data_IF_166238480210
#
_entry.id   IF_166238480210
#
_cell.length_a   1.000
_cell.length_b   1.000
_cell.length_c   1.000
_cell.angle_alpha   90.00
_cell.angle_beta   90.00
_cell.angle_gamma   90.00
#
_symmetry.space_group_name_H-M   'P 1'
#
loop_
_entity.id
_entity.type
_entity.pdbx_description
1 polymer ?
#
# COMPACT_ATOMS: atom_id res chain seq x y z
N UNK A 1 -7.58 -38.55 -33.97
CA UNK A 1 -6.52 -38.24 -34.95
C UNK A 1 -6.35 -36.95 -34.76
N UNK A 2 -4.95 -35.82 -34.60
CA UNK A 2 -4.86 -34.19 -34.47
C UNK A 2 -5.39 -33.57 -35.36
N UNK A 3 -5.81 -32.84 -35.81
CA UNK A 3 -6.11 -31.99 -36.99
C UNK A 3 -4.93 -31.48 -37.38
N UNK A 4 -4.96 -30.74 -38.08
CA UNK A 4 -3.10 -30.53 -39.60
C UNK A 4 -2.99 -29.15 -38.95
N UNK A 5 -4.00 -28.76 -37.68
CA UNK A 5 -3.69 -27.07 -37.15
C UNK A 5 -2.87 -27.57 -35.83
N UNK A 6 -2.93 -28.66 -34.97
CA UNK A 6 -3.07 -29.25 -34.02
C UNK A 6 -1.67 -28.93 -33.57
N UNK A 7 -1.59 -28.02 -32.27
CA UNK A 7 0.14 -28.65 -31.85
C UNK A 7 0.41 -29.50 -30.96
N UNK A 8 -0.41 -30.85 -31.47
CA UNK A 8 -0.12 -31.73 -30.80
C UNK A 8 0.39 -32.89 -32.36
N UNK A 9 0.00 -32.53 -33.43
CA UNK A 9 -0.04 -33.32 -34.59
C UNK A 9 0.94 -34.13 -35.38
N UNK A 10 2.87 -32.95 -34.59
CA UNK A 10 3.68 -33.43 -35.05
C UNK A 10 4.66 -34.47 -33.73
N UNK A 11 4.10 -34.09 -32.62
CA UNK A 11 4.65 -34.96 -31.11
C UNK A 11 4.47 -36.54 -31.62
N UNK A 12 5.43 -37.24 -31.45
CA UNK A 12 5.35 -38.35 -31.24
C UNK A 12 4.64 -39.28 -30.02
N UNK A 13 3.54 -40.64 -30.42
CA UNK A 13 3.03 -41.27 -29.52
C UNK A 13 3.81 -42.06 -28.89
N UNK A 14 3.84 -42.28 -27.86
CA UNK A 14 4.30 -43.08 -26.81
C UNK A 14 3.06 -44.08 -26.25
N UNK A 15 4.01 -45.80 -26.59
CA UNK A 15 2.91 -46.67 -25.81
C UNK A 15 3.57 -46.71 -23.85
N UNK A 16 2.71 -45.99 -23.17
CA UNK A 16 2.86 -46.28 -21.54
C UNK A 16 2.26 -47.49 -20.76
N UNK A 17 2.96 -48.39 -20.19
CA UNK A 17 1.85 -49.13 -19.53
C UNK A 17 1.38 -48.57 -18.09
N UNK A 18 0.13 -48.94 -17.75
CA UNK A 18 -1.04 -48.83 -17.13
C UNK A 18 -0.20 -49.46 -15.62
N UNK A 19 -0.41 -49.30 -14.42
CA UNK A 19 -0.46 -50.38 -13.32
C UNK A 19 -1.01 -51.56 -13.34
N UNK A 20 -2.12 -51.65 -14.25
CA UNK A 20 -2.88 -53.01 -14.82
C UNK A 20 -2.09 -53.88 -15.78
N UNK A 21 -1.31 -53.41 -16.56
CA UNK A 21 -0.35 -53.92 -17.59
C UNK A 21 -1.05 -53.83 -18.96
N UNK A 22 -2.48 -52.73 -18.80
CA UNK A 22 -2.73 -52.09 -19.97
C UNK A 22 -1.84 -50.96 -21.02
N UNK A 23 -1.65 -51.21 -22.44
CA UNK A 23 -1.01 -50.53 -23.01
C UNK A 23 -2.01 -49.15 -23.38
N UNK A 24 -1.36 -47.72 -22.92
CA UNK A 24 -1.97 -47.11 -23.43
C UNK A 24 -1.35 -46.06 -24.53
N UNK A 25 -1.88 -45.50 -25.74
CA UNK A 25 -1.54 -45.09 -26.36
C UNK A 25 -1.31 -43.34 -25.97
N UNK A 26 -0.46 -42.69 -25.57
CA UNK A 26 -0.25 -41.02 -25.24
C UNK A 26 0.73 -40.33 -26.32
N UNK A 27 0.31 -38.76 -26.21
CA UNK A 27 1.36 -38.06 -26.42
C UNK A 27 2.62 -37.70 -25.79
N UNK A 28 3.54 -37.88 -26.27
CA UNK A 28 5.14 -37.32 -25.26
C UNK A 28 4.79 -36.11 -25.25
N UNK A 29 5.87 -35.31 -23.91
CA UNK A 29 5.77 -34.10 -23.28
C UNK A 29 6.50 -33.23 -24.36
N UNK A 30 5.20 -32.18 -24.73
CA UNK A 30 5.51 -31.11 -25.66
C UNK A 30 6.72 -30.10 -25.12
N UNK A 31 7.85 -30.38 -25.43
CA UNK A 31 8.58 -28.74 -25.45
C UNK A 31 8.27 -27.74 -25.59
N UNK A 32 8.15 -26.61 -25.15
CA UNK A 32 8.28 -25.18 -25.47
C UNK A 32 9.20 -24.49 -26.61
N UNK A 33 8.64 -24.33 -27.46
CA UNK A 33 9.19 -23.74 -29.03
C UNK A 33 10.48 -21.93 -28.14
N UNK A 34 11.53 -22.24 -28.31
CA UNK A 34 12.06 -20.35 -28.41
C UNK A 34 11.02 -20.07 -29.78
N UNK A 35 9.98 -19.12 -29.25
CA UNK A 35 9.70 -18.18 -30.27
C UNK A 35 10.29 -16.84 -29.88
N UNK A 36 10.55 -16.09 -31.19
CA UNK A 36 11.33 -14.50 -30.94
C UNK A 36 9.76 -13.58 -31.23
N UNK A 37 9.32 -13.40 -30.26
CA UNK A 37 8.82 -11.79 -30.40
C UNK A 37 8.61 -11.03 -31.73
N UNK A 38 7.73 -11.21 -32.73
CA UNK A 38 7.41 -10.06 -33.71
C UNK A 38 7.13 -8.54 -32.92
N UNK A 39 6.48 -8.34 -32.08
CA UNK A 39 5.94 -7.22 -31.68
C UNK A 39 4.73 -7.49 -30.23
N UNK A 40 4.72 -6.69 -29.76
CA UNK A 40 4.04 -6.53 -28.32
C UNK A 40 2.51 -6.08 -27.86
N UNK A 41 1.45 -6.81 -27.78
CA UNK A 41 0.19 -6.54 -27.77
C UNK A 41 -0.17 -6.21 -26.63
N UNK A 42 -0.87 -4.88 -25.57
CA UNK A 42 -1.39 -4.51 -24.37
C UNK A 42 -2.57 -4.99 -24.57
N UNK A 43 -2.35 -5.61 -23.03
CA UNK A 43 -3.87 -6.72 -22.98
C UNK A 43 -4.78 -5.69 -22.37
N UNK A 44 -6.06 -6.16 -22.92
CA UNK A 44 -7.20 -5.00 -22.08
C UNK A 44 -8.27 -5.67 -21.73
N UNK A 45 -9.29 -5.30 -20.95
CA UNK A 45 -10.15 -5.87 -19.83
C UNK A 45 -10.95 -6.83 -21.25
N UNK A 46 -11.26 -6.56 -22.37
CA UNK A 46 -12.28 -7.65 -23.16
C UNK A 46 -11.37 -8.34 -23.91
N UNK A 47 -10.07 -8.78 -23.55
CA UNK A 47 -9.40 -9.68 -24.66
C UNK A 47 -9.34 -10.99 -24.14
N UNK A 48 -9.69 -11.70 -24.88
CA UNK A 48 -9.75 -12.95 -25.09
C UNK A 48 -8.36 -13.90 -25.83
N UNK A 49 -8.33 -14.90 -25.80
CA UNK A 49 -7.04 -15.73 -26.58
C UNK A 49 -7.44 -15.88 -28.03
N UNK A 50 -8.54 -16.36 -27.64
CA UNK A 50 -9.31 -16.62 -29.01
C UNK A 50 -9.53 -15.84 -30.13
N UNK A 51 -9.76 -14.50 -29.82
CA UNK A 51 -10.26 -13.23 -30.33
C UNK A 51 -8.82 -12.74 -30.48
N UNK A 52 -7.59 -12.68 -29.86
CA UNK A 52 -6.62 -12.11 -30.18
C UNK A 52 -5.90 -13.16 -31.26
N UNK A 53 -5.84 -14.45 -30.86
CA UNK A 53 -5.34 -15.35 -32.20
C UNK A 53 -6.17 -15.10 -33.44
N UNK A 54 -7.14 -14.59 -33.42
CA UNK A 54 -8.25 -14.45 -34.87
C UNK A 54 -7.94 -12.98 -35.51
N UNK A 55 -7.77 -12.22 -34.51
CA UNK A 55 -7.23 -10.66 -34.91
C UNK A 55 -5.64 -10.68 -35.71
N UNK A 56 -4.76 -11.82 -35.13
CA UNK A 56 -3.23 -11.87 -35.44
C UNK A 56 -3.37 -12.72 -36.38
N UNK A 57 -3.62 -13.83 -36.22
CA UNK A 57 -3.26 -15.13 -37.23
C UNK A 57 -4.76 -15.13 -38.11
N UNK A 58 -5.84 -14.85 -37.91
CA UNK A 58 -7.27 -14.95 -38.53
C UNK A 58 -7.39 -16.51 -38.26
N UNK A 59 -7.10 -17.09 -36.74
CA UNK A 59 -7.29 -18.29 -36.33
C UNK A 59 -7.09 -18.56 -35.17
N UNK A 60 -8.78 -18.61 -34.34
CA UNK A 60 -8.94 -18.43 -32.61
C UNK A 60 -8.52 -19.96 -32.37
N UNK A 61 -7.98 -20.48 -32.89
CA UNK A 61 -7.57 -22.27 -32.22
C UNK A 61 -5.87 -21.97 -32.38
N UNK A 62 -5.81 -20.91 -32.74
CA UNK A 62 -4.01 -20.69 -33.25
C UNK A 62 -3.25 -19.75 -31.62
N UNK A 63 -4.20 -19.90 -30.46
CA UNK A 63 -3.99 -18.66 -29.05
C UNK A 63 -3.04 -19.71 -28.82
N UNK A 64 -2.85 -20.93 -28.64
CA UNK A 64 -1.35 -21.46 -28.21
C UNK A 64 0.26 -20.84 -28.73
N UNK A 65 -0.10 -20.64 -29.39
CA UNK A 65 1.49 -19.80 -30.61
C UNK A 65 1.24 -18.67 -29.26
N UNK A 66 -0.07 -18.03 -28.95
CA UNK A 66 0.83 -16.76 -28.02
C UNK A 66 1.27 -17.55 -26.67
N UNK A 67 0.25 -18.05 -26.64
CA UNK A 67 1.08 -18.99 -24.98
C UNK A 67 2.46 -19.46 -25.10
N UNK A 68 2.78 -20.16 -25.91
CA UNK A 68 4.02 -20.75 -26.18
C UNK A 68 5.40 -19.49 -26.33
N UNK A 69 5.21 -18.38 -26.65
CA UNK A 69 5.64 -17.18 -26.78
C UNK A 69 6.19 -16.53 -25.45
N UNK A 70 4.95 -16.78 -24.59
CA UNK A 70 5.22 -16.30 -23.16
C UNK A 70 5.34 -17.20 -22.24
N UNK A 71 6.48 -17.61 -21.90
CA UNK A 71 6.68 -19.20 -21.48
C UNK A 71 7.05 -18.62 -20.20
N UNK A 72 7.06 -17.36 -19.30
CA UNK A 72 7.29 -16.79 -17.97
C UNK A 72 5.99 -17.03 -17.20
N UNK A 73 4.86 -17.08 -17.90
CA UNK A 73 3.17 -17.67 -17.91
C UNK A 73 2.97 -19.28 -17.65
N UNK A 74 2.79 -19.15 -16.35
CA UNK A 74 2.20 -21.05 -16.45
C UNK A 74 0.74 -21.37 -16.85
N UNK A 75 -0.07 -20.25 -16.97
CA UNK A 75 -1.13 -20.67 -17.47
C UNK A 75 -1.59 -19.24 -18.46
N UNK A 76 -2.56 -20.06 -19.60
CA UNK A 76 -3.07 -18.97 -20.77
C UNK A 76 -3.90 -17.57 -20.36
N UNK A 77 -4.55 -18.53 -18.85
CA UNK A 77 -5.24 -17.07 -18.55
C UNK A 77 -4.62 -15.96 -17.82
N UNK A 78 -3.25 -16.55 -17.26
CA UNK A 78 -1.95 -15.32 -16.85
C UNK A 78 -2.18 -14.76 -17.73
N UNK A 79 -2.19 -14.70 -18.87
CA UNK A 79 -1.85 -13.75 -20.08
C UNK A 79 -2.75 -12.58 -19.78
N UNK A 80 -3.94 -12.75 -19.64
CA UNK A 80 -4.93 -12.27 -19.75
C UNK A 80 -4.95 -11.08 -18.60
N UNK A 81 -4.90 -12.01 -17.45
CA UNK A 81 -4.98 -10.87 -15.97
C UNK A 81 -5.95 -11.33 -15.35
N UNK A 82 -6.95 -13.09 -15.92
CA UNK A 82 -7.79 -13.55 -15.22
C UNK A 82 -7.45 -14.91 -14.41
N UNK A 83 -6.36 -14.51 -13.85
CA UNK A 83 -6.28 -15.12 -12.80
C UNK A 83 -7.32 -15.24 -11.36
N UNK A 84 -7.61 -16.45 -10.77
CA UNK A 84 -8.25 -15.83 -9.61
C UNK A 84 -7.62 -15.07 -8.52
N UNK A 85 -6.51 -14.94 -8.57
CA UNK A 85 -5.40 -14.31 -7.61
C UNK A 85 -4.88 -13.14 -7.67
N UNK A 86 -5.43 -11.95 -7.41
CA UNK A 86 -5.22 -10.58 -7.37
C UNK A 86 -4.16 -10.37 -6.67
N UNK A 87 -3.66 -9.02 -6.15
CA UNK A 87 -3.09 -8.34 -5.94
C UNK A 87 -3.89 -6.73 -5.51
N UNK A 88 -4.00 -6.59 -4.36
CA UNK A 88 -4.71 -5.46 -3.82
C UNK A 88 -3.78 -4.46 -3.30
N UNK A 89 -3.30 -3.01 -3.82
CA UNK A 89 -2.81 -2.08 -2.69
C UNK A 89 -4.01 -1.24 -2.44
N UNK A 90 -3.90 -0.79 -0.86
CA UNK A 90 -4.65 -0.19 -0.50
C UNK A 90 -3.76 0.78 0.26
N UNK A 91 -3.81 2.44 0.11
CA UNK A 91 -3.43 3.10 0.89
C UNK A 91 -4.12 3.38 2.47
N UNK A 92 -3.40 2.85 3.56
CA UNK A 92 -4.06 2.92 4.96
C UNK A 92 -4.04 4.58 5.30
N UNK A 93 -4.47 4.95 5.81
CA UNK A 93 -4.66 6.21 6.91
C UNK A 93 -4.47 6.05 8.27
N UNK A 94 -3.83 6.37 9.44
CA UNK A 94 -3.87 6.39 10.75
C UNK A 94 -3.71 7.27 10.54
N UNK A 95 -4.48 8.13 12.50
CA UNK A 95 -4.71 9.37 12.35
C UNK A 95 -4.22 9.53 13.90
N UNK A 96 -3.15 8.24 13.87
CA UNK A 96 -2.96 8.36 15.49
C UNK A 96 -3.53 8.31 16.75
N UNK A 97 -5.24 8.27 16.65
CA UNK A 97 -5.72 7.60 17.54
C UNK A 97 -5.72 6.62 17.99
N UNK A 98 -5.04 6.63 19.02
CA UNK A 98 -5.11 5.27 20.11
C UNK A 98 -6.15 4.43 20.67
N UNK A 99 -6.81 3.99 20.35
CA UNK A 99 -7.72 2.77 21.17
C UNK A 99 -7.38 2.85 22.42
N UNK A 100 -8.95 3.11 23.53
CA UNK A 100 -8.33 2.99 24.78
C UNK A 100 -7.62 2.40 25.64
N UNK A 101 -7.52 1.41 25.13
CA UNK A 101 -6.51 -0.30 25.40
C UNK A 101 -4.92 0.33 25.19
N UNK A 102 -4.51 0.99 24.58
CA UNK A 102 -2.90 0.90 24.09
C UNK A 102 -2.18 1.87 25.23
N UNK A 103 -2.53 2.13 25.89
CA UNK A 103 -1.77 2.54 27.06
C UNK A 103 -0.48 2.48 27.33
N UNK A 104 0.27 1.12 26.46
CA UNK A 104 2.00 0.67 26.33
C UNK A 104 2.59 2.27 25.26
N UNK A 105 3.66 2.82 26.31
CA UNK A 105 4.59 3.35 25.62
C UNK A 105 5.16 3.10 24.74
N UNK A 106 4.86 3.58 23.27
CA UNK A 106 5.29 2.70 21.87
C UNK A 106 3.97 1.71 21.16
N UNK A 107 3.10 2.29 21.39
CA UNK A 107 1.65 1.43 20.61
C UNK A 107 2.49 1.68 18.74
N UNK A 108 2.70 0.59 18.52
CA UNK A 108 2.45 1.13 16.78
C UNK A 108 0.83 0.79 16.85
N UNK A 109 0.15 1.20 15.54
CA UNK A 109 -0.85 0.85 15.31
C UNK A 109 -1.09 -0.65 15.19
N UNK A 110 -2.70 -1.11 15.39
CA UNK A 110 -2.51 -2.56 15.74
C UNK A 110 -2.53 -3.50 14.25
N UNK A 111 -1.51 -3.71 13.92
CA UNK A 111 -1.16 -3.98 12.50
C UNK A 111 -0.97 -5.91 12.17
N UNK A 112 -0.16 -5.89 13.72
CA UNK A 112 -0.09 -7.29 13.84
C UNK A 112 -1.97 -8.20 14.13
N UNK A 113 -2.67 -7.24 14.82
CA UNK A 113 -3.96 -7.55 14.41
C UNK A 113 -5.18 -7.84 13.55
N UNK A 114 -4.80 -6.51 12.47
CA UNK A 114 -5.46 -6.73 11.12
C UNK A 114 -4.41 -7.59 10.77
N UNK A 115 -3.32 -7.95 10.18
CA UNK A 115 -2.60 -8.66 9.53
C UNK A 115 -3.51 -10.05 9.84
N UNK A 116 -3.26 -10.48 11.03
CA UNK A 116 -3.80 -12.10 11.57
C UNK A 116 -5.12 -11.89 10.96
N UNK A 117 -5.89 -11.16 11.08
CA UNK A 117 -7.79 -11.25 10.96
C UNK A 117 -7.64 -11.27 9.77
N UNK A 118 -6.76 -10.62 8.29
CA UNK A 118 -6.87 -10.57 7.29
C UNK A 118 -6.25 -11.90 6.32
N UNK A 119 -5.40 -12.61 6.94
CA UNK A 119 -5.01 -13.84 7.04
C UNK A 119 -5.68 -14.88 7.43
N UNK A 120 -6.49 -14.80 8.41
CA UNK A 120 -7.50 -15.56 8.44
C UNK A 120 -9.06 -15.44 7.69
N UNK A 121 -9.18 -14.36 6.58
CA UNK A 121 -10.38 -14.02 6.17
C UNK A 121 -10.29 -15.17 4.69
N UNK A 122 -11.52 -15.60 4.63
CA UNK A 122 -11.44 -16.16 3.49
C UNK A 122 -11.05 -15.86 1.80
N UNK A 123 -10.80 -16.44 1.14
CA UNK A 123 -9.86 -16.21 0.13
C UNK A 123 -9.04 -14.91 0.00
N UNK A 124 -8.18 -14.95 1.31
CA UNK A 124 -7.10 -14.11 1.51
C UNK A 124 -5.79 -15.02 1.39
N UNK A 125 -4.92 -14.77 0.42
CA UNK A 125 -3.25 -16.07 0.01
C UNK A 125 -2.24 -15.10 1.03
N UNK A 126 -2.15 -13.95 1.23
CA UNK A 126 -1.76 -12.97 2.37
C UNK A 126 -1.92 -11.68 2.22
N UNK A 127 -1.01 -11.07 3.15
CA UNK A 127 -1.10 -9.84 3.69
C UNK A 127 -0.23 -9.24 4.05
N UNK A 128 0.65 -7.73 3.69
CA UNK A 128 1.99 -7.53 3.98
C UNK A 128 1.69 -6.18 4.22
N UNK A 129 2.31 -5.69 5.11
CA UNK A 129 2.65 -3.78 5.41
C UNK A 129 3.51 -3.81 4.58
N UNK A 130 3.02 -2.48 3.51
CA UNK A 130 4.33 -2.08 2.50
C UNK A 130 4.78 -2.73 1.25
N UNK A 131 5.16 -2.15 0.13
CA UNK A 131 5.82 -3.03 -0.67
C UNK A 131 7.35 -3.53 -0.08
N UNK A 132 8.15 -4.17 -0.48
CA UNK A 132 9.54 -4.39 0.18
C UNK A 132 9.83 -2.58 -0.11
N UNK A 133 9.76 -2.21 -0.76
CA UNK A 133 10.25 -0.09 -1.14
C UNK A 133 10.43 0.72 0.09
N UNK A 134 8.70 0.47 0.85
CA UNK A 134 8.37 0.81 1.35
C UNK A 134 7.71 0.49 2.82
N UNK A 135 9.19 0.09 3.53
CA UNK A 135 9.16 -0.38 5.25
C UNK A 135 8.51 0.41 6.28
N UNK A 136 8.41 2.24 5.17
CA UNK A 136 8.44 2.96 6.68
C UNK A 136 7.04 3.64 6.68
N UNK A 137 6.05 4.24 6.91
CA UNK A 137 5.20 5.17 7.11
C UNK A 137 5.79 6.04 6.23
N UNK A 138 4.97 6.88 5.45
CA UNK A 138 5.12 8.37 5.66
C UNK A 138 3.94 9.09 6.54
N UNK A 139 4.63 9.82 7.20
CA UNK A 139 3.92 10.58 8.31
C UNK A 139 3.89 12.02 7.63
N UNK A 140 2.52 12.68 8.08
CA UNK A 140 2.09 13.72 7.21
C UNK A 140 1.55 14.35 8.42
N UNK A 141 1.91 15.75 8.95
CA UNK A 141 1.22 16.46 10.16
C UNK A 141 -0.08 17.48 9.50
N UNK A 142 -1.11 16.76 9.89
CA UNK A 142 -2.15 17.80 9.97
C UNK A 142 -2.69 18.69 11.01
N UNK A 143 -2.67 20.29 10.17
CA UNK A 143 -3.36 20.95 10.69
C UNK A 143 -4.98 21.18 11.29
N UNK A 144 -4.82 20.94 12.93
CA UNK A 144 -6.20 20.97 12.99
C UNK A 144 -6.91 22.43 13.14
N UNK A 145 -7.72 22.07 14.13
CA UNK A 145 -8.81 23.91 14.20
C UNK A 145 -7.99 24.46 14.89
N UNK A 146 -7.94 25.90 14.71
CA UNK A 146 -7.19 26.65 15.73
C UNK A 146 -7.63 26.80 16.92
N UNK A 147 -6.62 26.54 18.14
CA UNK A 147 -7.20 26.75 19.25
C UNK A 147 -7.06 27.72 20.22
N UNK A 148 -6.02 28.45 20.00
CA UNK A 148 -6.02 30.02 20.67
C UNK A 148 -5.02 31.07 20.01
N UNK A 149 -5.36 32.36 20.04
CA UNK A 149 -4.00 33.24 19.54
C UNK A 149 -3.36 33.56 20.59
N UNK A 150 -1.75 33.94 20.09
CA UNK A 150 -1.04 34.22 21.13
C UNK A 150 -0.85 35.89 20.82
N UNK A 151 0.09 36.59 21.70
CA UNK A 151 0.54 38.27 21.38
C UNK A 151 1.24 38.12 20.24
N UNK A 152 1.28 38.68 19.51
CA UNK A 152 2.34 39.34 18.55
C UNK A 152 3.90 39.49 19.01
N UNK A 153 4.21 39.90 20.18
CA UNK A 153 5.38 39.71 21.27
C UNK A 153 5.87 38.47 21.74
N UNK A 154 5.06 37.73 21.64
CA UNK A 154 5.43 36.44 21.62
C UNK A 154 6.15 35.42 20.89
N UNK A 155 6.07 36.14 19.36
CA UNK A 155 6.96 35.60 18.23
C UNK A 155 8.34 36.47 17.95
N UNK A 156 9.02 36.90 18.93
CA UNK A 156 10.11 37.22 19.10
C UNK A 156 10.82 36.39 20.03
N UNK A 157 9.69 35.35 20.45
CA UNK A 157 10.73 34.36 21.58
C UNK A 157 10.81 33.14 20.76
N UNK A 158 10.62 33.23 19.15
CA UNK A 158 10.56 32.43 18.56
C UNK A 158 12.30 32.43 17.37
N UNK A 159 13.05 32.00 17.74
CA UNK A 159 14.36 32.15 16.84
C UNK A 159 14.36 31.33 15.45
N UNK A 160 14.30 32.30 14.38
CA UNK A 160 14.36 31.84 13.09
C UNK A 160 15.36 31.49 12.38
N UNK A 161 16.66 31.66 13.19
CA UNK A 161 18.31 30.92 12.90
C UNK A 161 18.24 30.01 13.30
N UNK A 162 17.14 28.86 14.07
CA UNK A 162 17.78 27.79 14.75
C UNK A 162 16.54 26.81 13.90
N UNK A 163 16.66 25.36 13.77
CA UNK A 163 16.25 24.64 14.02
C UNK A 163 15.74 23.72 14.75
N UNK A 164 15.98 23.99 15.99
CA UNK A 164 15.26 24.15 17.10
C UNK A 164 15.74 24.64 18.31
N UNK A 165 15.12 24.95 18.97
CA UNK A 165 15.60 25.78 20.57
C UNK A 165 14.41 25.72 21.77
N UNK A 166 15.04 26.53 22.85
CA UNK A 166 14.12 26.14 24.17
C UNK A 166 13.25 26.67 24.10
N UNK A 167 11.50 26.75 24.78
CA UNK A 167 10.95 27.20 24.99
C UNK A 167 10.62 28.13 25.87
N UNK A 168 11.35 29.75 25.57
CA UNK A 168 11.35 30.66 26.52
C UNK A 168 9.90 30.59 27.83
N UNK A 169 10.52 31.43 28.58
CA UNK A 169 9.33 31.21 30.10
C UNK A 169 7.82 32.01 29.28
N UNK A 170 8.33 32.88 28.69
CA UNK A 170 6.96 34.10 28.29
C UNK A 170 6.38 33.27 27.51
N UNK A 171 6.54 32.42 26.62
CA UNK A 171 5.70 31.32 25.98
C UNK A 171 5.32 30.47 26.35
N UNK A 172 6.17 29.65 27.52
CA UNK A 172 5.78 28.62 28.15
C UNK A 172 4.67 29.20 29.31
N UNK A 173 4.77 29.95 29.68
CA UNK A 173 3.76 30.62 30.63
C UNK A 173 2.13 30.60 30.26
N UNK A 174 2.35 31.51 28.42
CA UNK A 174 1.50 31.89 27.78
C UNK A 174 0.53 30.60 27.31
N UNK A 175 1.19 29.44 27.21
CA UNK A 175 1.00 28.14 26.82
C UNK A 175 0.31 27.26 28.26
N UNK A 176 0.94 27.60 28.93
CA UNK A 176 0.41 27.05 30.43
C UNK A 176 -1.02 27.75 30.90
N UNK A 177 -1.30 28.79 30.75
CA UNK A 177 -2.47 29.51 31.04
C UNK A 177 -3.45 29.10 30.22
N UNK A 178 -3.52 28.45 28.53
CA UNK A 178 -4.37 27.63 27.93
C UNK A 178 -4.39 26.42 28.30
N UNK A 179 -3.91 25.86 28.86
CA UNK A 179 -4.06 24.26 29.84
C UNK A 179 -2.70 23.53 28.89
N UNK A 180 -2.08 24.32 27.70
CA UNK A 180 -1.15 23.39 27.16
C UNK A 180 -0.13 23.31 28.72
N UNK A 181 0.49 22.33 28.89
CA UNK A 181 1.72 21.68 29.76
C UNK A 181 2.57 20.57 29.43
N UNK A 182 3.83 21.31 29.93
CA UNK A 182 5.05 19.96 29.16
C UNK A 182 5.73 19.77 29.97
N UNK A 183 4.85 19.04 31.49
CA UNK A 183 5.89 18.56 32.33
C UNK A 183 5.90 16.99 32.44
N UNK A 184 6.63 16.66 31.99
CA UNK A 184 7.09 14.89 32.61
C UNK A 184 6.99 15.01 33.73
N UNK A 185 6.01 14.03 34.48
CA UNK A 185 6.48 13.37 36.02
C UNK A 185 7.72 12.44 35.84
N UNK A 186 8.61 13.02 36.25
CA UNK A 186 10.03 12.09 36.39
C UNK A 186 9.61 10.79 37.42
N UNK A 187 9.93 9.46 37.96
CA UNK A 187 10.16 9.25 39.34
C UNK A 187 10.22 10.21 40.61
N UNK A 188 9.57 9.85 41.62
CA UNK A 188 9.11 10.32 42.91
C UNK A 188 10.08 11.30 43.46
N UNK A 189 10.20 12.43 42.95
CA UNK A 189 11.04 13.83 43.43
C UNK A 189 11.93 14.49 42.69
N UNK A 190 12.08 14.16 41.09
CA UNK A 190 12.68 15.31 40.79
C UNK A 190 12.07 15.70 39.42
N UNK A 191 11.75 16.74 39.28
CA UNK A 191 11.28 17.28 37.99
C UNK A 191 12.21 17.71 37.46
N UNK A 192 12.56 16.93 36.26
CA UNK A 192 13.50 17.17 34.83
C UNK A 192 12.47 18.10 34.09
N UNK A 193 12.46 19.37 34.03
CA UNK A 193 12.00 20.13 32.47
C UNK A 193 12.60 19.22 31.26
N UNK A 194 12.25 18.23 30.51
CA UNK A 194 12.46 17.71 29.47
C UNK A 194 12.30 18.93 28.33
N UNK A 195 13.50 19.33 27.77
CA UNK A 195 13.49 20.35 27.14
C UNK A 195 12.64 20.37 25.95
N UNK A 196 11.53 20.92 26.00
CA UNK A 196 10.39 21.31 24.76
C UNK A 196 11.16 21.60 23.91
N UNK A 197 11.46 21.13 22.49
CA UNK A 197 12.07 22.58 21.66
C UNK A 197 11.01 22.80 20.74
N UNK A 198 10.70 23.47 20.23
CA UNK A 198 10.38 24.17 19.00
C UNK A 198 10.56 24.11 18.03
N UNK A 199 10.55 22.77 17.19
CA UNK A 199 11.51 22.91 15.55
C UNK A 199 10.91 23.54 14.48
N UNK A 200 11.84 24.22 14.27
CA UNK A 200 11.34 25.37 12.70
C UNK A 200 10.57 24.50 11.56
N UNK A 201 9.48 24.49 10.96
CA UNK A 201 9.07 23.83 9.83
C UNK A 201 9.53 24.37 8.91
N UNK A 202 9.02 25.80 8.76
CA UNK A 202 9.43 27.44 7.67
C UNK A 202 9.51 28.54 8.02
N UNK A 203 9.25 29.12 7.31
CA UNK A 203 9.61 30.47 7.65
C UNK A 203 8.41 31.25 8.68
N UNK A 204 7.11 30.91 8.42
CA UNK A 204 6.08 31.10 9.60
C UNK A 204 5.39 29.99 9.96
N UNK A 205 5.73 28.69 10.45
CA UNK A 205 5.70 27.96 10.90
C UNK A 205 6.83 27.32 12.01
N UNK A 206 6.06 26.76 12.84
CA UNK A 206 6.71 26.00 14.05
C UNK A 206 6.19 24.99 14.86
N UNK A 207 6.54 24.28 15.45
CA UNK A 207 5.91 22.78 15.96
C UNK A 207 7.00 22.31 16.89
N UNK A 208 6.00 22.10 18.02
CA UNK A 208 5.99 21.61 19.42
C UNK A 208 5.19 20.20 19.58
N UNK A 209 6.55 19.68 19.71
CA UNK A 209 5.83 17.57 19.87
C UNK A 209 5.39 18.01 21.55
N UNK A 210 4.43 17.85 22.14
CA UNK A 210 3.84 17.10 23.44
C UNK A 210 4.35 15.95 23.43
N UNK A 211 5.40 15.30 24.52
CA UNK A 211 5.62 13.80 24.17
C UNK A 211 4.91 13.41 25.44
N UNK A 212 4.17 13.71 26.10
CA UNK A 212 3.48 13.47 26.90
C UNK A 212 1.89 12.68 26.11
N UNK A 213 1.61 13.97 25.75
CA UNK A 213 -0.10 13.82 25.19
C UNK A 213 -0.13 12.85 23.71
N UNK A 214 1.38 13.11 23.22
CA UNK A 214 1.62 12.97 21.59
C UNK A 214 1.01 13.36 20.83
N UNK A 215 0.76 15.14 21.31
CA UNK A 215 -0.17 16.20 20.66
C UNK A 215 1.33 17.10 19.75
N UNK A 216 0.85 17.74 18.83
CA UNK A 216 1.32 18.40 18.20
C UNK A 216 1.27 19.74 17.85
N UNK A 217 1.63 20.85 18.95
CA UNK A 217 1.34 22.17 18.73
C UNK A 217 1.61 23.21 17.28
N UNK A 218 1.07 23.52 16.43
CA UNK A 218 1.53 24.21 15.53
C UNK A 218 1.07 25.19 15.31
N UNK A 219 2.33 26.35 15.27
CA UNK A 219 2.47 27.97 15.71
C UNK A 219 2.76 28.33 14.56
N UNK A 220 1.72 29.36 13.96
CA UNK A 220 1.82 29.90 12.71
C UNK A 220 1.72 31.47 12.36
N UNK A 221 2.54 32.07 12.13
CA UNK A 221 2.59 33.30 12.26
C UNK A 221 1.34 33.76 10.76
N UNK A 222 1.12 34.61 10.84
CA UNK A 222 0.17 35.30 9.61
C UNK A 222 0.79 37.17 9.49
N UNK A 223 1.39 37.26 8.63
CA UNK A 223 2.29 38.53 8.63
C UNK A 223 1.18 39.55 8.32
N UNK A 224 -0.32 39.74 7.62
CA UNK A 224 -0.77 40.68 7.90
C UNK A 224 -2.02 40.53 8.77
N UNK A 225 -2.17 39.56 10.03
CA UNK A 225 -2.53 40.08 11.15
C UNK A 225 -2.16 40.41 12.37
N UNK A 226 -0.69 40.43 12.31
CA UNK A 226 0.58 40.35 13.25
C UNK A 226 0.30 39.38 14.78
N UNK A 227 -0.90 38.51 14.22
CA UNK A 227 -1.13 37.18 15.33
C UNK A 227 -0.60 35.88 14.94
N UNK A 228 0.07 35.30 16.29
CA UNK A 228 0.45 33.86 16.14
C UNK A 228 -0.58 32.76 16.39
N UNK A 229 -1.11 32.53 15.89
CA UNK A 229 -2.27 31.40 15.72
C UNK A 229 -1.83 29.93 16.02
N UNK A 230 -2.26 29.18 17.27
CA UNK A 230 -1.92 27.76 17.56
C UNK A 230 -2.90 26.95 17.56
N UNK A 231 -2.27 25.96 16.53
CA UNK A 231 -3.13 24.75 16.32
C UNK A 231 -2.93 23.60 17.07
N UNK A 232 -4.12 22.95 17.10
CA UNK A 232 -3.72 21.42 17.52
C UNK A 232 -3.23 20.44 15.66
N UNK A 233 -2.29 19.66 16.11
CA UNK A 233 -2.20 18.85 14.93
C UNK A 233 -1.67 17.38 15.04
N UNK A 234 -2.17 16.05 14.40
CA UNK A 234 -2.25 15.35 14.60
C UNK A 234 -1.34 14.71 13.40
N UNK A 235 -0.54 13.79 14.17
CA UNK A 235 0.60 12.65 12.86
C UNK A 235 -0.88 11.86 12.69
N UNK A 236 -0.67 12.18 10.93
CA UNK A 236 -1.40 10.99 9.66
C UNK A 236 -0.43 10.28 9.32
N UNK A 237 -0.27 8.67 9.73
CA UNK A 237 0.59 7.76 9.08
C UNK A 237 -0.01 7.36 7.69
N UNK A 238 0.88 7.59 6.60
CA UNK A 238 0.19 6.61 5.49
C UNK A 238 1.31 5.23 5.28
N UNK A 239 0.52 4.64 5.30
CA UNK A 239 0.87 3.30 4.47
C UNK A 239 0.18 2.62 3.22
N UNK A 240 1.32 1.50 2.48
CA UNK A 240 0.27 0.96 1.37
C UNK A 240 0.24 -0.42 2.24
N UNK A 241 -0.98 -1.42 2.32
CA UNK A 241 -1.15 -2.24 2.61
C UNK A 241 -1.05 -3.01 1.52
N UNK A 242 -0.60 -4.39 1.10
CA UNK A 242 -0.62 -5.27 0.52
C UNK A 242 -1.29 -6.63 0.56
N UNK A 243 -2.23 -6.41 -0.20
CA UNK A 243 -3.08 -8.21 0.20
C UNK A 243 -3.28 -8.78 -1.33
N UNK A 244 -2.66 -9.98 -1.45
CA UNK A 244 -2.65 -10.97 -2.23
C UNK A 244 -4.44 -11.96 -1.89
N UNK A 245 -5.26 -11.80 -3.02
CA UNK A 245 -6.74 -12.57 -2.54
C UNK A 245 -6.94 -12.97 -3.80
N UNK A 246 -8.29 -14.59 -3.71
CA UNK A 246 -8.51 -15.14 -5.09
C UNK A 246 -10.07 -14.34 -4.64
N UNK A 247 -10.19 -13.65 -5.71
CA UNK A 247 -11.28 -12.89 -6.77
C UNK A 247 -12.72 -13.93 -6.76
N UNK A 248 -12.12 -15.26 -7.03
CA UNK A 248 -13.73 -16.21 -6.43
C UNK A 248 -14.12 -16.22 -5.29
N UNK A 249 -13.53 -15.44 -4.54
CA UNK A 249 -13.70 -15.88 -2.48
C UNK A 249 -14.31 -14.96 -2.33
N UNK A 250 -13.56 -13.75 -2.63
CA UNK A 250 -13.54 -12.68 -1.66
C UNK A 250 -12.88 -11.29 -2.78
N UNK A 251 -13.79 -10.02 -2.49
CA UNK A 251 -13.80 -8.98 -3.56
C UNK A 251 -12.86 -8.26 -2.83
N UNK A 252 -12.22 -6.53 -3.79
CA UNK A 252 -11.53 -5.40 -2.90
C UNK A 252 -12.43 -4.78 -2.27
N UNK A 253 -13.71 -4.39 -2.64
CA UNK A 253 -14.35 -4.15 -1.54
C UNK A 253 -14.59 -4.66 -0.01
N UNK A 254 -15.19 -6.07 -0.33
CA UNK A 254 -15.00 -6.81 0.75
C UNK A 254 -13.88 -6.65 1.96
N UNK A 255 -12.94 -6.35 1.27
CA UNK A 255 -11.57 -6.61 2.31
C UNK A 255 -11.50 -5.14 3.08
N UNK A 256 -11.70 -4.25 2.12
CA UNK A 256 -11.99 -2.51 2.02
C UNK A 256 -12.82 -2.21 3.44
N UNK A 257 -14.03 -3.00 3.72
CA UNK A 257 -14.86 -2.97 4.55
C UNK A 257 -14.37 -3.85 5.61
N UNK A 258 -13.78 -4.94 6.11
CA UNK A 258 -13.43 -5.08 7.00
C UNK A 258 -11.92 -4.81 7.66
N UNK A 259 -11.05 -3.77 6.58
CA UNK A 259 -10.14 -2.87 7.05
C UNK A 259 -10.62 -1.89 7.78
N UNK A 260 -11.47 -0.99 6.98
CA UNK A 260 -12.57 0.18 7.57
C UNK A 260 -13.25 -0.18 9.09
N UNK A 261 -13.64 -1.50 9.34
CA UNK A 261 -14.43 -1.75 10.60
C UNK A 261 -13.37 -2.27 11.88
N UNK A 262 -12.54 -2.45 11.34
CA UNK A 262 -10.98 -2.25 12.58
C UNK A 262 -10.49 -0.87 12.70
N UNK A 263 -10.82 0.03 12.25
CA UNK A 263 -10.25 1.04 12.56
C UNK A 263 -9.52 2.03 11.45
N UNK A 264 -9.39 1.35 10.68
CA UNK A 264 -8.52 1.36 9.19
C UNK A 264 -8.81 2.78 8.28
N UNK A 265 -8.69 3.66 8.64
CA UNK A 265 -9.68 4.79 6.87
C UNK A 265 -8.34 4.20 5.56
N UNK A 266 -9.47 4.09 5.00
CA UNK A 266 -8.99 3.05 3.69
C UNK A 266 -8.65 4.39 2.81
N UNK A 267 -7.78 4.95 1.71
CA UNK A 267 -8.24 5.56 0.47
C UNK A 267 -8.94 4.22 -0.65
N UNK A 268 -9.13 5.00 -1.85
CA UNK A 268 -9.21 4.28 -3.07
C UNK A 268 -8.33 3.22 -2.93
N UNK A 269 -8.92 1.81 -3.23
CA UNK A 269 -8.20 1.11 -3.15
C UNK A 269 -7.46 0.16 -4.56
N UNK A 270 -6.09 0.63 -5.44
CA UNK A 270 -5.82 0.05 -6.41
C UNK A 270 -5.43 -1.67 -6.76
N UNK A 271 -6.04 -2.00 -7.99
CA UNK A 271 -5.70 -3.75 -8.19
C UNK A 271 -5.06 -3.37 -8.78
N UNK A 272 -3.87 -4.44 -8.65
CA UNK A 272 -2.58 -4.81 -9.28
C UNK A 272 -3.25 -5.72 -10.55
N UNK A 273 -3.83 -5.43 -11.63
CA UNK A 273 -4.12 -6.61 -12.57
C UNK A 273 -3.14 -6.67 -13.45
N UNK A 274 -3.13 -7.33 -14.85
CA UNK A 274 -2.05 -7.84 -15.75
C UNK A 274 -2.88 -6.80 -16.83
N UNK A 275 -4.22 -6.05 -16.84
CA UNK A 275 -4.78 -5.49 -17.83
C UNK A 275 -3.36 -4.15 -17.94
N UNK A 276 -3.16 -3.83 -19.42
CA UNK A 276 -2.26 -2.98 -19.62
C UNK A 276 -0.45 -3.18 -19.60
N UNK A 277 -0.50 -4.59 -19.42
CA UNK A 277 0.43 -5.33 -19.51
C UNK A 277 0.98 -5.95 -20.83
N UNK A 278 2.54 -5.81 -21.50
CA UNK A 278 2.66 -6.05 -22.86
C UNK A 278 2.61 -7.70 -22.79
N UNK A 279 2.42 -8.07 -23.85
CA UNK A 279 2.11 -9.69 -24.33
C UNK A 279 3.19 -9.99 -26.05
N UNK A 280 3.84 -11.25 -25.59
CA UNK A 280 4.54 -11.18 -26.94
C UNK A 280 3.94 -11.19 -28.05
N UNK A 281 3.81 -10.98 -29.26
CA UNK A 281 3.20 -11.83 -30.01
C UNK A 281 3.83 -12.69 -31.32
N UNK A 282 3.51 -13.85 -31.29
CA UNK A 282 4.43 -14.75 -32.37
C UNK A 282 4.46 -13.95 -33.80
N UNK A 283 5.08 -14.03 -34.97
CA UNK A 283 4.71 -14.18 -36.33
C UNK A 283 3.86 -15.22 -36.95
N UNK A 284 3.40 -14.54 -38.12
CA UNK A 284 2.57 -15.49 -38.65
C UNK A 284 2.87 -16.23 -39.62
N UNK A 285 3.68 -17.28 -39.47
CA UNK A 285 4.13 -18.50 -40.26
C UNK A 285 3.38 -19.26 -40.99
#
# INVERSE_FOLDING_TARGET
MFSKISRYRNIPDVAVRDAKGRVLASKSLRLLPEVAGTFLHRVEEVDRLDHLAFKYYEQPRDWWRIADANPDYLSPQALLGHEPRSTLLLPLVWDGSMPPWSELEGATPPWSELLEALRRALGVEGALLGPPEQPEASVEVVQGRPLFTLLPTLRGELDDSVRTQEVMPALGGALAAEGVSFTIPVRAGEVRRKEVRPEKVDAVTWRITALETRRIYTFRHFPGEALLQVYESAFRYHWILKVIYNTQMTSAAALQVQIQERGFATRQPTEVRRIGKPVVMPPRT
#
